data_IF_197742543219
#
_entry.id   IF_197742543219
#
_cell.length_a   1.000
_cell.length_b   1.000
_cell.length_c   1.000
_cell.angle_alpha   90.00
_cell.angle_beta   90.00
_cell.angle_gamma   90.00
#
_symmetry.space_group_name_H-M   'P 1'
#
loop_
_entity.id
_entity.type
_entity.pdbx_description
1 polymer ?
#
# COMPACT_ATOMS: atom_id res chain seq x y z
N UNK A 1 5.34 -25.75 -18.99
CA UNK A 1 6.02 -25.57 -17.25
C UNK A 1 5.40 -23.65 -17.15
N UNK A 2 4.73 -22.94 -16.28
CA UNK A 2 5.00 -21.82 -16.04
C UNK A 2 5.83 -21.66 -14.66
N UNK A 3 6.64 -20.10 -14.57
CA UNK A 3 7.25 -19.86 -13.75
C UNK A 3 6.58 -18.07 -13.58
N UNK A 4 5.72 -18.13 -11.94
CA UNK A 4 5.91 -16.70 -11.40
C UNK A 4 6.66 -16.38 -10.73
N UNK A 5 7.53 -15.17 -10.92
CA UNK A 5 8.10 -14.46 -10.51
C UNK A 5 7.91 -13.21 -9.37
N UNK A 6 6.87 -13.23 -8.37
CA UNK A 6 6.29 -11.82 -7.78
C UNK A 6 7.36 -10.82 -7.18
N UNK A 7 6.79 -9.59 -7.18
CA UNK A 7 8.07 -8.58 -6.76
C UNK A 7 9.08 -8.54 -6.79
N UNK A 8 9.30 -8.85 -8.52
CA UNK A 8 10.36 -8.64 -9.46
C UNK A 8 11.28 -7.86 -9.08
N UNK A 9 10.99 -6.21 -8.72
CA UNK A 9 11.63 -5.17 -8.04
C UNK A 9 12.51 -5.74 -6.87
N UNK A 10 12.28 -6.78 -6.42
CA UNK A 10 13.32 -6.82 -4.86
C UNK A 10 14.44 -7.36 -5.73
N UNK A 11 14.72 -7.77 -6.57
CA UNK A 11 15.76 -8.73 -7.36
C UNK A 11 16.34 -7.15 -8.01
N UNK A 12 15.69 -6.33 -8.63
CA UNK A 12 16.33 -5.24 -9.37
C UNK A 12 16.94 -4.43 -8.27
N UNK A 13 16.92 -4.00 -6.64
CA UNK A 13 17.30 -3.51 -5.79
C UNK A 13 18.40 -4.07 -4.98
N UNK A 14 18.08 -5.33 -4.90
CA UNK A 14 19.11 -6.18 -4.26
C UNK A 14 20.42 -6.71 -5.20
N UNK A 15 20.64 -6.85 -6.93
CA UNK A 15 21.54 -6.24 -7.66
C UNK A 15 22.33 -5.12 -7.71
N UNK A 16 21.74 -4.04 -7.54
CA UNK A 16 22.12 -2.84 -7.65
C UNK A 16 22.65 -2.75 -6.65
N UNK A 17 22.09 -3.07 -5.40
CA UNK A 17 23.45 -2.70 -4.02
C UNK A 17 24.43 -3.96 -4.27
N UNK A 18 24.59 -4.42 -4.70
CA UNK A 18 25.25 -5.73 -5.28
C UNK A 18 25.58 -6.61 -4.12
N UNK A 19 24.21 -6.65 -3.27
CA UNK A 19 24.23 -8.15 -2.16
C UNK A 19 23.90 -9.17 -3.22
N UNK A 20 23.59 -9.43 -4.15
CA UNK A 20 23.12 -10.46 -4.93
C UNK A 20 24.07 -10.34 -6.16
N UNK A 21 24.95 -11.62 -5.27
CA UNK A 21 26.11 -11.51 -6.62
C UNK A 21 26.04 -11.97 -7.91
N UNK A 22 24.91 -13.15 -8.07
CA UNK A 22 24.10 -13.60 -8.85
C UNK A 22 23.42 -13.50 -9.85
N UNK A 23 22.80 -11.78 -9.66
CA UNK A 23 21.90 -11.30 -9.78
C UNK A 23 22.04 -10.96 -11.76
N UNK A 24 23.67 -10.72 -12.53
CA UNK A 24 23.62 -11.07 -13.72
C UNK A 24 23.40 -11.89 -14.37
N UNK A 25 23.71 -13.64 -13.75
CA UNK A 25 23.66 -15.03 -14.21
C UNK A 25 22.07 -14.82 -14.38
N UNK A 26 21.23 -14.59 -12.98
CA UNK A 26 19.50 -15.22 -12.93
C UNK A 26 19.15 -13.85 -14.00
N UNK A 27 19.20 -12.98 -14.34
CA UNK A 27 18.73 -12.02 -15.32
C UNK A 27 19.03 -12.79 -16.83
N UNK A 28 19.86 -13.21 -16.82
CA UNK A 28 20.87 -13.78 -18.58
C UNK A 28 20.16 -15.07 -18.36
N UNK A 29 19.76 -15.92 -17.27
CA UNK A 29 19.11 -16.82 -17.47
C UNK A 29 17.53 -17.08 -17.78
N UNK A 30 16.75 -16.15 -17.01
CA UNK A 30 15.31 -15.60 -17.27
C UNK A 30 15.33 -14.87 -19.03
N UNK A 31 16.06 -14.02 -19.33
CA UNK A 31 16.19 -13.84 -21.03
C UNK A 31 16.45 -14.83 -21.85
N UNK A 32 16.97 -15.89 -21.33
CA UNK A 32 17.51 -17.16 -22.36
C UNK A 32 16.37 -17.63 -22.34
N UNK A 33 15.36 -17.93 -21.26
CA UNK A 33 14.37 -18.63 -20.96
C UNK A 33 13.25 -17.62 -22.18
N UNK A 34 13.23 -16.87 -21.69
CA UNK A 34 12.20 -15.85 -22.70
C UNK A 34 12.21 -15.76 -24.12
N UNK A 35 13.46 -15.95 -24.40
CA UNK A 35 14.31 -15.13 -25.82
C UNK A 35 13.89 -17.05 -26.35
N UNK A 36 13.57 -17.83 -25.57
CA UNK A 36 13.74 -20.03 -26.21
C UNK A 36 12.37 -20.16 -26.37
N UNK A 37 11.93 -20.99 -27.76
CA UNK A 37 10.73 -21.56 -28.21
C UNK A 37 10.62 -22.94 -27.31
N UNK A 38 10.90 -22.97 -25.54
CA UNK A 38 10.81 -23.88 -25.06
C UNK A 38 9.76 -23.95 -24.35
N UNK A 39 8.95 -24.89 -23.58
CA UNK A 39 7.64 -25.12 -22.74
C UNK A 39 8.01 -24.51 -21.51
N UNK A 40 8.25 -23.09 -21.42
CA UNK A 40 8.87 -22.64 -19.99
C UNK A 40 8.53 -21.42 -20.13
N UNK A 41 7.53 -21.04 -19.99
CA UNK A 41 6.88 -19.40 -19.71
C UNK A 41 7.32 -18.89 -18.36
N UNK A 42 7.81 -17.39 -18.74
CA UNK A 42 7.86 -16.76 -17.27
C UNK A 42 7.27 -15.33 -16.95
N UNK A 43 6.20 -15.37 -15.78
CA UNK A 43 5.54 -13.68 -15.52
C UNK A 43 6.25 -13.49 -14.86
N UNK A 44 6.62 -12.24 -14.75
CA UNK A 44 7.28 -11.22 -13.90
C UNK A 44 6.75 -10.12 -13.40
N UNK A 45 5.86 -10.13 -12.18
CA UNK A 45 4.83 -9.16 -11.61
C UNK A 45 6.02 -8.35 -10.73
N UNK A 46 5.51 -6.58 -11.25
CA UNK A 46 7.02 -5.66 -11.16
C UNK A 46 5.75 -4.28 -10.38
N UNK A 47 6.39 -3.72 -9.70
CA UNK A 47 6.01 -2.19 -9.48
C UNK A 47 6.22 -1.35 -11.10
N UNK A 48 5.28 -0.74 -11.07
CA UNK A 48 5.69 0.17 -12.99
C UNK A 48 6.77 1.61 -12.37
N UNK A 49 7.01 1.56 -10.90
CA UNK A 49 7.90 2.71 -10.85
C UNK A 49 9.42 2.09 -10.75
N UNK A 50 9.60 1.09 -10.69
CA UNK A 50 10.61 0.30 -10.74
C UNK A 50 11.03 0.14 -12.52
N UNK A 51 10.23 0.33 -13.38
CA UNK A 51 10.47 0.33 -15.15
C UNK A 51 12.23 0.60 -15.85
N UNK A 52 12.17 2.35 -14.96
CA UNK A 52 13.31 2.62 -15.52
C UNK A 52 14.50 2.00 -15.38
N UNK A 53 14.52 1.35 -14.30
CA UNK A 53 15.80 0.66 -13.30
C UNK A 53 15.50 -0.68 -14.19
N UNK A 54 14.66 -1.68 -14.37
CA UNK A 54 14.97 -2.91 -15.17
C UNK A 54 15.17 -2.14 -16.80
N UNK A 55 15.15 -0.83 -16.86
CA UNK A 55 15.46 -0.45 -18.52
C UNK A 55 17.11 -0.23 -18.28
N UNK A 56 17.37 -0.24 -17.62
CA UNK A 56 18.64 0.26 -16.96
C UNK A 56 19.85 -0.55 -16.89
N UNK A 57 19.55 -1.94 -15.82
CA UNK A 57 19.71 -3.09 -15.40
C UNK A 57 20.15 -4.39 -16.33
N UNK A 58 18.19 -4.30 -16.79
CA UNK A 58 18.40 -5.60 -17.92
C UNK A 58 17.29 -5.70 -19.28
N UNK A 59 18.06 -4.82 -19.86
CA UNK A 59 17.61 -3.71 -21.16
C UNK A 59 17.40 -5.44 -21.74
N UNK A 60 18.02 -6.11 -21.43
CA UNK A 60 17.46 -7.18 -23.08
C UNK A 60 16.23 -7.97 -22.57
N UNK A 61 16.26 -8.42 -21.10
CA UNK A 61 15.01 -8.89 -20.28
C UNK A 61 13.94 -8.14 -20.82
N UNK A 62 14.22 -7.03 -20.67
CA UNK A 62 12.57 -5.78 -21.15
C UNK A 62 12.36 -6.11 -22.53
N UNK A 63 13.37 -5.64 -23.11
CA UNK A 63 12.89 -6.03 -24.87
C UNK A 63 12.49 -7.31 -24.78
N UNK A 64 13.07 -8.33 -24.19
CA UNK A 64 12.72 -9.92 -24.99
C UNK A 64 10.42 -9.86 -23.87
N UNK A 65 10.42 -9.08 -22.71
CA UNK A 65 9.18 -9.06 -22.27
C UNK A 65 8.62 -8.36 -23.01
N UNK A 66 8.78 -7.01 -23.54
CA UNK A 66 7.74 -6.20 -24.23
C UNK A 66 6.52 -6.91 -25.17
N UNK A 67 6.69 -7.65 -26.12
CA UNK A 67 5.76 -7.89 -26.69
C UNK A 67 4.18 -8.85 -25.60
N UNK A 68 4.68 -9.26 -24.62
CA UNK A 68 3.88 -9.64 -23.37
C UNK A 68 3.71 -8.70 -22.37
N UNK A 69 4.10 -7.17 -22.47
CA UNK A 69 3.66 -6.11 -21.05
C UNK A 69 2.17 -6.07 -21.25
N UNK A 70 1.71 -6.19 -19.89
CA UNK A 70 0.44 -5.89 -19.52
C UNK A 70 0.46 -4.93 -18.37
N UNK A 71 0.11 -3.83 -18.72
CA UNK A 71 -0.30 -2.91 -17.48
C UNK A 71 -1.48 -3.08 -16.81
N UNK A 72 -1.46 -2.97 -15.24
CA UNK A 72 -2.61 -3.58 -14.59
C UNK A 72 -2.98 -2.01 -14.23
N UNK A 73 -4.46 -1.32 -14.42
CA UNK A 73 -4.72 -0.12 -14.21
C UNK A 73 -3.84 0.17 -12.61
N UNK A 74 -3.86 1.62 -12.49
CA UNK A 74 -3.44 2.38 -10.92
C UNK A 74 -4.64 2.92 -10.18
N UNK A 75 -6.13 3.22 -11.26
CA UNK A 75 -6.91 3.70 -10.60
C UNK A 75 -8.11 2.53 -10.93
N UNK A 76 -9.53 3.05 -10.49
CA UNK A 76 -10.82 1.93 -10.27
C UNK A 76 -11.41 3.12 -10.77
N UNK A 77 -12.09 2.30 -11.71
CA UNK A 77 -13.45 3.19 -12.05
C UNK A 77 -15.15 2.67 -11.16
N UNK A 78 -16.09 3.07 -11.30
CA UNK A 78 -17.29 2.96 -10.73
C UNK A 78 -17.46 1.19 -11.60
N UNK A 79 -17.03 0.95 -12.03
CA UNK A 79 -17.53 -0.73 -13.15
C UNK A 79 -16.45 -1.32 -12.18
N UNK A 80 -15.59 -1.35 -11.83
CA UNK A 80 -14.32 -1.96 -11.60
C UNK A 80 -15.03 -2.31 -10.19
N UNK A 81 -14.73 -1.27 -9.40
CA UNK A 81 -15.65 -1.19 -7.80
C UNK A 81 -16.60 -2.00 -7.75
N UNK A 82 -17.89 -1.92 -8.40
CA UNK A 82 -18.80 -2.93 -8.31
C UNK A 82 -18.48 -4.22 -8.53
N UNK A 83 -17.59 -4.29 -9.38
CA UNK A 83 -17.18 -5.96 -9.98
C UNK A 83 -16.18 -6.64 -8.43
N UNK A 84 -15.53 -5.97 -8.31
CA UNK A 84 -14.89 -6.27 -6.90
C UNK A 84 -15.89 -6.12 -5.80
N UNK A 85 -16.30 -5.44 -5.91
CA UNK A 85 -17.48 -5.90 -4.28
C UNK A 85 -18.61 -6.59 -4.36
N UNK A 86 -19.21 -7.26 -5.29
CA UNK A 86 -20.15 -7.44 -5.87
C UNK A 86 -20.09 -9.23 -6.55
N UNK A 87 -18.93 -9.64 -7.11
CA UNK A 87 -18.76 -10.86 -7.90
C UNK A 87 -18.10 -11.44 -7.01
N UNK A 88 -17.50 -10.95 -6.02
CA UNK A 88 -16.84 -12.13 -4.89
C UNK A 88 -18.16 -12.83 -4.11
N UNK A 89 -18.79 -11.71 -3.38
CA UNK A 89 -20.45 -12.02 -2.59
C UNK A 89 -20.72 -12.93 -3.50
N UNK A 90 -21.34 -12.54 -4.52
CA UNK A 90 -22.25 -13.66 -5.36
C UNK A 90 -21.67 -14.71 -5.39
N UNK A 91 -20.42 -15.51 -5.72
CA UNK A 91 -19.67 -16.31 -5.72
C UNK A 91 -20.02 -17.33 -4.57
N UNK A 92 -19.95 -16.75 -3.47
CA UNK A 92 -19.97 -17.51 -2.63
C UNK A 92 -22.04 -17.29 -1.84
N UNK A 93 -22.85 -17.07 -2.56
CA UNK A 93 -24.31 -16.83 -2.57
C UNK A 93 -24.69 -15.58 -1.95
N UNK A 94 -23.98 -14.87 -1.82
CA UNK A 94 -24.32 -13.78 -0.78
C UNK A 94 -25.18 -12.69 -1.32
N UNK A 95 -25.69 -12.08 -0.89
CA UNK A 95 -26.47 -10.66 -1.52
C UNK A 95 -26.38 -9.29 -0.59
N UNK A 96 -26.51 -8.68 -1.59
CA UNK A 96 -26.35 -7.12 -1.10
C UNK A 96 -27.96 -6.84 -1.25
N UNK A 97 -28.03 -5.72 0.29
CA UNK A 97 -28.65 -5.22 0.43
C UNK A 97 -29.21 -4.53 -0.70
N UNK A 98 -30.36 -3.70 -1.81
CA UNK A 98 -30.22 -2.65 -2.35
C UNK A 98 -30.08 -1.50 -2.17
N UNK A 99 -28.84 -1.24 -3.16
CA UNK A 99 -28.18 0.19 -3.05
C UNK A 99 -27.14 0.01 -2.15
N UNK A 100 -26.82 -0.44 -1.81
CA UNK A 100 -25.38 -0.71 -0.77
C UNK A 100 -24.41 -0.70 -1.91
N UNK A 101 -24.02 -1.95 -2.85
CA UNK A 101 -22.69 -1.94 -3.12
C UNK A 101 -22.57 -0.17 -3.67
N UNK A 102 -23.64 0.59 -4.44
CA UNK A 102 -23.48 2.06 -4.77
C UNK A 102 -23.17 3.10 -3.51
N UNK A 103 -23.62 2.80 -2.44
CA UNK A 103 -23.07 3.29 -1.64
C UNK A 103 -21.72 3.52 -0.86
N UNK A 104 -21.48 1.91 -1.15
CA UNK A 104 -20.04 1.53 -0.97
C UNK A 104 -19.12 2.60 -1.47
N UNK A 105 -19.52 2.37 -3.00
CA UNK A 105 -18.48 2.93 -3.77
C UNK A 105 -18.45 4.41 -3.77
N UNK A 106 -20.16 4.73 -3.51
CA UNK A 106 -19.99 6.30 -3.35
C UNK A 106 -18.90 6.84 -2.26
N UNK A 107 -18.83 6.14 -1.05
CA UNK A 107 -18.26 6.29 0.64
C UNK A 107 -16.54 6.22 -0.04
N UNK A 108 -16.11 5.24 -1.10
CA UNK A 108 -14.94 4.98 -1.62
C UNK A 108 -14.09 6.02 -2.15
N UNK A 109 -15.16 6.77 -3.64
CA UNK A 109 -14.96 7.92 -4.29
C UNK A 109 -14.45 9.10 -3.07
N UNK A 110 -15.28 9.32 -2.38
CA UNK A 110 -15.37 10.22 -1.77
C UNK A 110 -14.09 10.69 -0.72
N UNK A 111 -13.98 9.19 -0.23
CA UNK A 111 -12.47 9.30 0.45
C UNK A 111 -10.73 9.67 -0.34
N UNK A 112 -10.99 9.81 -1.43
CA UNK A 112 -10.17 10.21 -2.31
C UNK A 112 -10.13 11.76 -2.66
N UNK A 113 -9.02 12.61 -1.85
CA UNK A 113 -8.90 14.01 -1.37
C UNK A 113 -8.67 15.01 -3.28
N UNK A 114 -8.57 13.80 -4.21
CA UNK A 114 -7.91 14.33 -5.86
C UNK A 114 -9.45 14.27 -5.95
N UNK A 115 -9.89 15.76 -6.44
CA UNK A 115 -10.92 16.65 -7.06
C UNK A 115 -10.49 15.75 -8.76
N UNK A 116 -9.57 16.24 -9.26
CA UNK A 116 -8.71 16.19 -10.84
C UNK A 116 -8.54 15.42 -11.41
N UNK A 117 -9.08 14.46 -11.32
CA UNK A 117 -9.01 12.73 -11.72
C UNK A 117 -10.54 12.02 -11.64
N UNK A 118 -11.43 13.15 -11.68
CA UNK A 118 -12.51 12.48 -12.32
C UNK A 118 -13.73 11.36 -12.01
N UNK A 119 -14.12 11.07 -10.83
CA UNK A 119 -14.98 9.69 -10.50
C UNK A 119 -14.07 8.48 -10.60
N UNK A 120 -12.74 8.64 -9.88
CA UNK A 120 -11.74 7.31 -10.45
C UNK A 120 -11.20 7.36 -8.74
N UNK A 121 -10.81 6.11 -8.64
CA UNK A 121 -10.44 5.37 -6.98
C UNK A 121 -8.79 5.22 -7.67
N UNK A 122 -8.02 5.40 -6.66
CA UNK A 122 -6.63 5.13 -6.91
C UNK A 122 -6.53 3.62 -5.86
N UNK A 123 -5.91 2.24 -6.88
CA UNK A 123 -5.91 1.33 -6.48
C UNK A 123 -5.69 0.87 -4.91
N UNK A 124 -4.72 2.39 -4.14
CA UNK A 124 -4.34 2.08 -2.87
C UNK A 124 -5.70 1.94 -2.24
N UNK A 125 -6.73 2.24 -2.36
CA UNK A 125 -8.11 1.69 -1.32
C UNK A 125 -8.36 0.72 -1.27
N UNK A 126 -8.00 -0.43 -2.40
CA UNK A 126 -8.24 -1.40 -1.94
C UNK A 126 -8.28 -2.44 -0.88
N UNK A 127 -6.90 -2.15 0.34
CA UNK A 127 -7.19 -3.10 1.43
C UNK A 127 -7.77 -2.26 1.76
N UNK A 128 -8.37 -0.93 2.22
CA UNK A 128 -9.65 -0.55 2.72
C UNK A 128 -11.09 -0.93 2.58
N UNK A 129 -11.21 -0.90 1.37
CA UNK A 129 -12.40 -1.88 0.62
C UNK A 129 -12.21 -3.42 1.09
N UNK A 130 -11.38 -3.69 1.00
CA UNK A 130 -11.23 -5.50 1.33
C UNK A 130 -11.81 -5.51 3.05
N UNK A 131 -11.31 -4.71 4.09
CA UNK A 131 -11.49 -4.83 5.06
C UNK A 131 -12.55 -4.37 5.53
N UNK A 132 -13.33 -3.53 4.94
CA UNK A 132 -14.96 -2.79 5.01
C UNK A 132 -15.50 -4.25 4.55
N UNK A 133 -15.55 -4.82 3.32
CA UNK A 133 -16.08 -5.35 2.98
C UNK A 133 -16.01 -7.40 3.76
N UNK A 134 -14.52 -7.43 4.50
CA UNK A 134 -14.58 -8.63 5.05
C UNK A 134 -15.14 -8.15 6.74
N UNK A 135 -15.41 -6.72 7.11
CA UNK A 135 -16.03 -6.56 8.51
C UNK A 135 -18.09 -6.66 8.20
N UNK A 136 -17.90 -6.56 7.23
CA UNK A 136 -19.05 -6.22 6.33
C UNK A 136 -19.88 -7.73 6.45
N UNK A 137 -18.82 -8.49 5.95
CA UNK A 137 -19.43 -10.25 5.35
C UNK A 137 -19.23 -10.71 6.98
N UNK A 138 -18.60 -10.57 8.04
CA UNK A 138 -18.22 -11.00 9.59
C UNK A 138 -20.26 -10.70 10.32
N UNK A 139 -20.53 -9.41 9.74
CA UNK A 139 -22.00 -9.44 10.31
C UNK A 139 -22.94 -9.37 9.32
N UNK A 140 -22.79 -9.86 8.24
CA UNK A 140 -23.77 -11.14 7.75
C UNK A 140 -25.21 -11.50 8.33
N UNK A 141 -26.37 -11.20 7.77
CA UNK A 141 -27.50 -11.72 8.71
C UNK A 141 -28.28 -12.41 7.55
N UNK A 142 -29.01 -13.81 7.50
CA UNK A 142 -29.40 -14.68 6.36
C UNK A 142 -29.23 -14.15 5.07
N UNK A 143 -27.94 -14.67 4.72
CA UNK A 143 -27.24 -14.24 3.41
C UNK A 143 -26.85 -13.13 3.13
N UNK A 144 -27.60 -12.00 3.48
CA UNK A 144 -27.23 -10.77 3.21
C UNK A 144 -26.52 -9.80 3.83
N UNK A 145 -25.92 -8.67 2.66
CA UNK A 145 -24.79 -7.87 3.84
C UNK A 145 -25.68 -6.36 3.54
N UNK A 146 -25.99 -6.06 4.79
CA UNK A 146 -26.65 -5.13 4.80
C UNK A 146 -26.30 -3.40 5.01
N UNK A 147 -27.32 -2.51 5.06
CA UNK A 147 -27.05 -1.20 5.28
C UNK A 147 -26.83 -0.97 7.00
N UNK A 148 -27.82 -1.65 7.79
CA UNK A 148 -27.54 -1.29 8.98
C UNK A 148 -25.95 -2.11 9.49
N UNK A 149 -25.84 -3.20 9.20
CA UNK A 149 -24.20 -3.55 9.45
C UNK A 149 -23.12 -2.92 9.09
N UNK A 150 -23.57 -2.27 7.57
CA UNK A 150 -22.67 -1.27 6.96
C UNK A 150 -22.49 0.17 8.08
N UNK A 151 -23.40 0.83 8.45
CA UNK A 151 -23.29 1.81 9.26
C UNK A 151 -22.74 1.73 10.78
N UNK A 152 -23.01 0.62 10.96
CA UNK A 152 -22.27 -0.26 12.19
C UNK A 152 -21.17 -0.01 12.35
N UNK A 153 -20.01 -0.42 11.33
CA UNK A 153 -19.07 -0.98 11.45
C UNK A 153 -18.29 0.81 10.78
N UNK A 154 -19.01 1.56 10.74
CA UNK A 154 -18.88 2.88 10.64
C UNK A 154 -18.40 3.00 9.37
N UNK A 155 -18.86 2.40 8.14
CA UNK A 155 -19.09 2.89 6.64
C UNK A 155 -17.56 2.49 6.04
N UNK A 156 -17.16 2.58 5.61
CA UNK A 156 -15.65 2.68 4.58
C UNK A 156 -14.37 3.08 5.91
N UNK A 157 -14.77 4.72 6.28
CA UNK A 157 -14.19 5.31 7.36
C UNK A 157 -14.16 4.64 8.91
N UNK A 158 -14.93 3.91 9.07
CA UNK A 158 -14.98 3.22 10.49
C UNK A 158 -13.90 2.27 10.33
N UNK A 159 -13.97 1.69 9.37
CA UNK A 159 -13.21 0.21 9.19
C UNK A 159 -11.45 0.23 9.07
N UNK A 160 -11.45 1.35 8.65
CA UNK A 160 -9.95 2.20 8.46
C UNK A 160 -9.61 2.79 9.87
N UNK A 161 -10.39 3.41 11.01
CA UNK A 161 -10.14 3.56 12.18
C UNK A 161 -9.73 2.17 13.29
N UNK A 162 -10.75 1.06 13.10
CA UNK A 162 -11.00 -0.25 13.77
C UNK A 162 -9.92 -0.84 13.51
N UNK A 163 -9.20 -0.64 12.36
CA UNK A 163 -7.93 -1.42 11.90
C UNK A 163 -6.81 -0.92 12.95
N UNK A 164 -6.68 0.18 12.22
CA UNK A 164 -5.36 1.06 13.39
C UNK A 164 -5.27 0.87 14.76
N UNK A 165 -6.71 0.75 15.61
CA UNK A 165 -7.13 1.19 16.43
C UNK A 165 -6.31 -1.13 16.81
N UNK A 166 -6.73 -1.23 16.62
CA UNK A 166 -6.64 -3.06 16.43
C UNK A 166 -5.32 -3.13 16.20
N UNK A 167 -4.47 -2.51 15.28
CA UNK A 167 -2.84 -2.78 15.17
C UNK A 167 -2.27 -2.01 16.26
N UNK A 168 -2.91 -0.84 17.07
CA UNK A 168 -2.22 -0.21 18.05
C UNK A 168 -1.94 -1.52 19.31
N UNK A 169 -3.09 -2.00 19.69
CA UNK A 169 -3.69 -2.76 20.68
C UNK A 169 -2.67 -4.12 20.58
N UNK A 170 -2.28 -4.70 19.49
CA UNK A 170 -1.03 -5.46 19.56
C UNK A 170 0.26 -5.67 20.13
N UNK A 171 0.58 -3.56 20.70
CA UNK A 171 1.73 -3.47 20.97
C UNK A 171 1.62 -2.80 22.33
N UNK A 172 2.44 -2.76 23.37
CA UNK A 172 2.53 -2.31 24.61
C UNK A 172 2.16 -0.81 25.17
N UNK A 173 1.98 -0.30 25.68
CA UNK A 173 1.41 0.96 25.91
C UNK A 173 2.64 1.80 26.10
N UNK A 174 3.65 1.23 25.98
CA UNK A 174 4.78 2.01 26.02
C UNK A 174 5.21 2.07 24.60
N UNK A 175 5.03 1.36 23.60
CA UNK A 175 5.20 1.11 21.67
C UNK A 175 3.73 1.54 21.69
N UNK A 176 2.79 2.21 21.97
CA UNK A 176 1.62 2.43 21.59
C UNK A 176 1.89 4.32 21.21
N UNK A 177 3.03 4.67 22.19
CA UNK A 177 3.40 6.26 22.58
C UNK A 177 4.52 6.32 21.22
N UNK A 178 4.87 5.11 21.29
CA UNK A 178 6.10 5.32 19.69
C UNK A 178 4.97 5.48 18.37
N UNK A 179 4.50 4.66 18.23
CA UNK A 179 3.51 4.42 17.52
C UNK A 179 3.11 5.34 16.92
N UNK A 180 2.36 6.49 17.94
CA UNK A 180 1.51 7.76 17.65
C UNK A 180 2.44 8.65 16.91
N UNK A 181 3.97 8.68 18.19
CA UNK A 181 4.54 9.73 17.25
C UNK A 181 5.36 9.06 15.41
N UNK A 182 5.70 7.69 15.55
CA UNK A 182 6.13 7.62 14.03
C UNK A 182 4.60 7.83 13.44
N UNK A 183 3.78 7.57 13.23
CA UNK A 183 2.41 8.08 12.76
C UNK A 183 2.02 9.68 12.65
N UNK A 184 2.49 10.39 13.93
CA UNK A 184 2.56 11.88 13.18
C UNK A 184 3.65 12.54 12.76
N UNK A 185 4.64 11.52 12.62
CA UNK A 185 5.81 11.99 11.90
C UNK A 185 5.71 11.97 10.18
N UNK A 186 4.98 11.00 10.10
CA UNK A 186 4.58 10.63 8.91
C UNK A 186 3.30 11.77 8.06
N UNK A 187 2.85 12.87 8.96
CA UNK A 187 2.37 13.71 8.32
C UNK A 187 2.89 15.02 8.37
N UNK A 188 2.46 15.44 7.15
CA UNK A 188 2.83 16.88 7.13
C UNK A 188 1.60 17.83 7.49
N UNK A 189 1.65 18.56 8.66
CA UNK A 189 0.60 19.37 8.83
C UNK A 189 -0.38 20.21 8.19
N UNK A 190 -1.50 20.39 7.65
CA UNK A 190 -1.84 21.13 6.81
C UNK A 190 -1.26 22.72 6.64
N UNK A 191 -1.36 23.80 5.78
CA UNK A 191 -0.78 25.18 5.58
C UNK A 191 -1.70 25.88 5.51
N UNK A 192 -2.30 25.92 6.53
CA UNK A 192 -3.91 27.15 6.06
C UNK A 192 -3.53 28.21 5.38
N UNK A 193 -2.55 28.98 5.35
CA UNK A 193 -1.65 29.85 5.05
C UNK A 193 -2.13 29.67 3.16
N UNK A 194 -1.59 28.81 2.73
CA UNK A 194 -1.26 28.38 1.20
C UNK A 194 -2.83 27.25 1.07
N UNK A 195 -3.45 27.28 2.11
CA UNK A 195 -4.61 26.28 1.83
C UNK A 195 -4.22 25.12 1.11
N UNK A 196 -2.62 24.13 1.80
CA UNK A 196 -2.56 23.25 1.41
C UNK A 196 -3.17 22.14 2.79
N UNK A 197 -3.71 20.66 2.15
CA UNK A 197 -3.93 19.83 2.88
C UNK A 197 -3.02 19.13 3.94
N UNK A 198 -3.30 18.72 5.17
CA UNK A 198 -2.56 17.90 5.56
C UNK A 198 -2.06 16.76 4.80
N UNK A 199 -0.83 16.20 4.28
CA UNK A 199 -0.37 15.18 3.05
C UNK A 199 0.81 14.37 3.91
N UNK A 200 0.78 13.20 3.38
CA UNK A 200 1.70 12.22 4.02
C UNK A 200 3.35 12.55 3.63
N UNK A 201 4.20 12.46 4.42
CA UNK A 201 5.34 12.26 4.57
C UNK A 201 6.02 11.12 4.05
N UNK A 202 7.30 11.32 3.26
CA UNK A 202 8.38 10.34 3.33
C UNK A 202 9.26 10.71 4.29
N UNK A 203 9.48 9.58 5.33
CA UNK A 203 10.53 9.97 6.32
C UNK A 203 11.69 9.14 6.11
N UNK A 204 13.20 9.46 6.44
CA UNK A 204 14.27 8.52 6.07
C UNK A 204 13.73 7.50 7.65
N UNK A 205 14.15 6.20 7.27
CA UNK A 205 14.24 5.00 8.78
C UNK A 205 15.02 6.10 9.90
N UNK A 206 16.09 6.33 9.53
CA UNK A 206 17.11 6.75 10.40
C UNK A 206 16.19 7.86 11.51
N UNK A 207 15.91 9.25 10.76
CA UNK A 207 15.41 10.07 10.84
C UNK A 207 14.07 10.27 11.82
N UNK A 208 13.30 8.97 11.35
CA UNK A 208 11.76 8.38 12.07
C UNK A 208 12.58 7.70 13.34
N UNK A 209 13.55 7.26 13.46
CA UNK A 209 13.84 6.60 14.57
C UNK A 209 14.48 7.80 15.77
N UNK A 210 14.72 8.59 14.93
CA UNK A 210 15.72 10.02 15.96
C UNK A 210 14.43 10.88 16.44
N UNK A 211 12.83 10.89 15.64
CA UNK A 211 12.10 11.64 16.07
C UNK A 211 10.66 11.03 17.13
N UNK A 212 10.28 9.93 16.57
CA UNK A 212 9.59 8.84 17.02
C UNK A 212 9.94 8.45 19.09
N UNK A 213 11.84 8.36 19.52
CA UNK A 213 12.09 8.12 20.76
C UNK A 213 11.84 9.07 21.60
N UNK A 214 11.21 10.65 21.07
CA UNK A 214 11.01 11.27 22.29
C UNK A 214 12.44 11.76 23.24
N UNK A 215 12.39 12.38 23.85
CA UNK A 215 13.10 13.04 25.20
C UNK A 215 13.71 12.18 25.76
N UNK A 216 13.07 10.75 26.00
CA UNK A 216 13.45 10.08 27.26
C UNK A 216 13.67 8.65 26.76
N UNK A 217 14.41 8.88 25.46
CA UNK A 217 15.16 7.40 25.06
C UNK A 217 14.54 5.96 25.30
N UNK A 218 13.42 6.15 24.75
CA UNK A 218 13.06 4.20 23.88
C UNK A 218 14.32 3.85 23.51
N UNK A 219 14.73 2.64 23.49
CA UNK A 219 15.78 2.04 22.65
C UNK A 219 15.37 1.96 21.50
N UNK A 220 16.25 2.11 20.86
CA UNK A 220 16.40 1.81 19.39
C UNK A 220 15.48 0.71 18.56
N UNK A 221 15.83 -0.31 19.33
CA UNK A 221 15.14 -1.53 19.31
C UNK A 221 13.59 -2.02 19.82
N UNK A 222 12.69 -0.96 20.23
CA UNK A 222 10.98 -0.76 20.20
C UNK A 222 10.66 0.32 19.03
N UNK A 223 12.05 1.07 18.80
CA UNK A 223 10.86 1.66 17.17
C UNK A 223 11.41 0.99 16.23
N UNK A 224 12.15 0.49 16.18
CA UNK A 224 11.76 -0.96 14.76
C UNK A 224 11.35 -1.77 15.04
N UNK A 225 10.76 -2.42 16.20
CA UNK A 225 9.78 -3.33 16.72
C UNK A 225 8.67 -2.42 16.07
N UNK A 226 8.03 -1.18 16.52
CA UNK A 226 6.63 -0.69 16.36
C UNK A 226 6.30 -0.35 14.47
N UNK A 227 7.86 0.14 13.83
CA UNK A 227 7.73 -0.02 12.61
C UNK A 227 7.54 -1.31 12.10
N UNK A 228 7.91 -2.34 12.46
CA UNK A 228 8.26 -3.80 11.72
C UNK A 228 6.41 -3.83 12.12
N UNK A 229 6.03 -3.44 12.83
CA UNK A 229 4.19 -4.19 13.38
C UNK A 229 3.65 -3.11 12.23
N UNK A 230 3.57 -2.05 12.41
CA UNK A 230 2.95 -0.81 11.61
C UNK A 230 2.94 -1.74 10.00
N UNK A 231 4.16 -2.31 9.82
CA UNK A 231 4.23 -2.10 8.23
C UNK A 231 3.95 -3.49 7.67
N UNK A 232 3.78 -4.50 8.90
CA UNK A 232 3.40 -5.69 8.91
C UNK A 232 1.72 -5.82 8.92
N UNK A 233 1.03 -4.59 9.27
CA UNK A 233 -0.03 -4.60 9.34
C UNK A 233 -0.67 -3.37 8.29
N UNK A 234 0.33 -3.41 7.88
CA UNK A 234 -0.03 -2.53 6.45
C UNK A 234 -0.81 -0.89 6.72
N UNK A 235 0.00 -0.88 7.69
CA UNK A 235 -0.21 1.16 8.13
C UNK A 235 0.69 2.17 7.72
N UNK A 236 1.62 1.25 7.77
CA UNK A 236 2.90 2.15 7.18
C UNK A 236 3.67 1.46 5.49
N UNK A 237 4.23 1.68 4.59
CA UNK A 237 4.69 1.07 4.09
C UNK A 237 6.36 1.61 3.97
N UNK A 238 7.29 0.95 4.26
CA UNK A 238 9.20 0.61 3.86
C UNK A 238 9.67 0.92 2.60
N UNK A 239 9.78 1.72 2.29
CA UNK A 239 10.52 1.83 0.32
C UNK A 239 12.18 2.75 0.76
N UNK A 240 12.80 2.15 -0.28
CA UNK A 240 14.18 2.88 -0.84
C UNK A 240 13.72 4.10 -1.35
N UNK A 241 14.45 5.55 -1.15
CA UNK A 241 14.01 6.73 -1.77
C UNK A 241 14.50 6.21 -3.16
N UNK A 242 13.41 6.72 -4.30
CA UNK A 242 13.85 7.05 -5.66
C UNK A 242 14.91 8.01 -5.78
N UNK A 243 15.91 7.70 -6.67
CA UNK A 243 17.09 8.74 -6.93
C UNK A 243 16.84 9.97 -7.62
N UNK A 244 16.69 10.96 -6.83
CA UNK A 244 16.11 12.20 -8.07
C UNK A 244 16.88 12.33 -8.94
N UNK A 245 16.86 13.19 -10.28
CA UNK A 245 17.50 13.40 -10.96
C UNK A 245 18.68 14.59 -11.14
N UNK A 246 18.44 15.20 -9.98
CA UNK A 246 19.37 16.29 -9.09
C UNK A 246 20.46 15.98 -8.33
N UNK A 247 20.74 14.37 -8.13
CA UNK A 247 21.53 13.89 -7.00
C UNK A 247 21.73 12.45 -7.30
N UNK A 248 21.98 11.98 -8.46
CA UNK A 248 22.16 10.59 -8.90
C UNK A 248 23.01 9.80 -7.87
N UNK A 249 23.88 10.28 -7.84
CA UNK A 249 25.02 9.38 -6.76
C UNK A 249 24.66 9.55 -5.15
N UNK A 250 23.86 10.17 -4.64
CA UNK A 250 22.91 10.09 -3.33
C UNK A 250 22.70 8.57 -2.71
N UNK A 251 22.94 7.94 -1.40
CA UNK A 251 22.96 6.30 -1.11
C UNK A 251 21.66 6.55 -1.00
N UNK A 252 20.43 5.42 -1.30
CA UNK A 252 19.30 4.84 -1.17
C UNK A 252 19.26 4.98 0.28
N UNK A 253 18.18 5.79 0.87
CA UNK A 253 17.57 5.49 2.07
C UNK A 253 16.55 4.99 2.24
N UNK A 254 16.23 4.25 3.40
CA UNK A 254 14.84 3.60 3.52
C UNK A 254 13.89 4.79 4.04
N UNK A 255 12.61 4.71 3.27
CA UNK A 255 12.40 5.37 4.40
C UNK A 255 10.49 4.79 4.47
N UNK A 256 10.19 5.67 5.17
CA UNK A 256 8.76 4.85 5.82
C UNK A 256 7.74 6.06 5.45
N UNK A 257 6.12 5.95 4.51
CA UNK A 257 5.31 6.36 4.58
C UNK A 257 4.12 5.91 5.12
N UNK A 258 2.72 6.43 5.39
CA UNK A 258 1.76 6.00 5.33
C UNK A 258 1.07 5.09 4.12
N UNK A 259 0.31 4.08 4.03
CA UNK A 259 -0.34 3.63 2.85
C UNK A 259 -0.90 4.27 2.38
N UNK A 260 -1.95 5.09 2.86
CA UNK A 260 -3.13 5.52 2.45
C UNK A 260 -3.48 7.16 3.14
N UNK A 261 -3.63 7.91 2.22
CA UNK A 261 -4.52 9.34 2.90
C UNK A 261 -5.55 9.22 3.86
N UNK A 262 -5.91 8.43 3.61
CA UNK A 262 -7.14 8.36 4.41
C UNK A 262 -6.95 8.33 6.09
N UNK A 263 -5.86 7.62 6.02
CA UNK A 263 -5.34 7.22 7.68
C UNK A 263 -4.68 9.04 8.32
N UNK A 264 -4.64 9.94 7.63
CA UNK A 264 -4.33 11.55 7.90
C UNK A 264 -5.88 11.68 8.60
N UNK A 265 -7.02 11.38 8.00
CA UNK A 265 -8.08 12.10 8.40
C UNK A 265 -8.44 11.41 9.72
N UNK A 266 -8.42 9.97 9.54
CA UNK A 266 -8.83 9.26 11.00
C UNK A 266 -7.50 9.64 12.01
N UNK A 267 -6.14 9.91 12.32
CA UNK A 267 -4.92 10.33 13.38
C UNK A 267 -5.63 11.47 13.87
N UNK A 268 -6.35 12.32 13.15
CA UNK A 268 -6.80 13.48 13.77
C UNK A 268 -8.04 13.28 14.68
N UNK A 269 -8.83 12.20 14.61
CA UNK A 269 -9.67 11.92 15.78
C UNK A 269 -8.83 11.26 17.00
N UNK A 270 -7.98 10.67 17.08
CA UNK A 270 -7.12 9.97 18.07
C UNK A 270 -6.39 10.76 19.02
N UNK A 271 -6.62 12.04 18.63
CA UNK A 271 -6.25 13.07 19.74
C UNK A 271 -6.89 13.47 20.48
N UNK A 272 -8.38 13.28 21.08
CA UNK A 272 -8.99 14.56 21.73
C UNK A 272 -9.66 13.10 22.05
N UNK A 273 -9.08 12.63 23.56
CA UNK A 273 -9.91 11.68 24.38
C UNK A 273 -9.09 12.26 25.70
#
# INVERSE_FOLDING_TARGET
MLLVIDQFEELLVQGADGRLREFPAVIDEITTVADSDGDLSVILVMRDDFYPQLAATAGRLLEAAMPGLLNVPGTLGRKDLYDIIVEPARSVGLDFQQGLPEQIISDVLETNPEPAMGRQAPVTVLPLLEMTLTELWRQRKDGYLTHEAYQRIGAVGGSLTAWCEKALRELSPDQQGIAKNVLTCLVRPADTQRRIPPVRAQVPLDELRGLAAGADSAPGDDVDAVIATLARRRIITTTQTLRGPERPEAPREPVAELIHDALIATGAGCGSG
#
